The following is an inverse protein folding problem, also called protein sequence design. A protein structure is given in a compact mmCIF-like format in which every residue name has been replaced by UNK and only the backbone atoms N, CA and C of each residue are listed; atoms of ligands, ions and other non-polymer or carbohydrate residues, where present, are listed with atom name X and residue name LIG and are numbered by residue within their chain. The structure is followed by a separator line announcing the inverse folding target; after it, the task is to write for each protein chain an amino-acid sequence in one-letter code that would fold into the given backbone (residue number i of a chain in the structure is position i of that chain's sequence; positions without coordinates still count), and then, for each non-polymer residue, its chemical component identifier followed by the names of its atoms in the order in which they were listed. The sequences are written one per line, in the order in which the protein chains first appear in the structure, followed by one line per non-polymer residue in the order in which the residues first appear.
data_IF_030756661200
#
_entry.id   IF_030756661200
#
_cell.length_a   1.000
_cell.length_b   1.000
_cell.length_c   1.000
_cell.angle_alpha   90.00
_cell.angle_beta   90.00
_cell.angle_gamma   90.00
#
_symmetry.space_group_name_H-M   'P 1'
#
loop_
_entity.id
_entity.type
_entity.pdbx_description
1 polymer ?
#
# COMPACT_ATOMS: atom_id res chain seq x y z
N UNK A 1 -42.81 23.12 18.11
CA UNK A 1 -41.44 23.69 17.58
C UNK A 1 -40.79 22.13 16.84
N UNK A 2 -40.84 22.74 15.70
CA UNK A 2 -40.07 21.76 14.80
C UNK A 2 -38.92 21.68 14.75
N UNK A 3 -37.42 21.20 15.12
CA UNK A 3 -36.40 20.83 15.30
C UNK A 3 -35.79 20.43 13.88
N UNK A 4 -35.68 21.41 13.31
CA UNK A 4 -34.96 20.97 11.69
C UNK A 4 -33.09 20.30 12.34
N UNK A 5 -32.74 19.27 12.12
CA UNK A 5 -31.80 18.81 12.17
C UNK A 5 -31.02 19.42 11.30
N UNK A 6 -29.82 19.32 11.79
CA UNK A 6 -28.40 19.82 10.79
C UNK A 6 -27.96 18.64 9.64
N UNK A 7 -28.24 18.90 8.20
CA UNK A 7 -27.26 17.76 7.52
C UNK A 7 -26.35 16.72 8.46
N UNK A 8 -25.55 17.84 9.01
CA UNK A 8 -24.31 17.32 10.02
C UNK A 8 -24.88 16.01 10.98
N UNK A 9 -25.88 16.64 11.52
CA UNK A 9 -26.56 15.70 12.54
C UNK A 9 -26.54 14.20 12.02
N UNK A 10 -27.53 14.80 11.06
CA UNK A 10 -28.04 13.11 10.36
C UNK A 10 -27.09 12.44 9.61
N UNK A 11 -25.88 13.54 9.07
CA UNK A 11 -24.65 12.24 8.89
C UNK A 11 -23.98 11.45 10.14
N UNK A 12 -23.78 12.34 10.92
CA UNK A 12 -23.73 11.51 12.47
C UNK A 12 -23.97 10.83 13.32
N UNK A 13 -25.57 10.84 12.99
CA UNK A 13 -26.71 9.83 13.34
C UNK A 13 -26.42 8.54 13.15
N UNK A 14 -26.11 8.70 11.20
CA UNK A 14 -26.14 7.53 10.09
C UNK A 14 -24.97 6.59 10.31
N UNK A 15 -23.95 7.76 10.44
CA UNK A 15 -22.33 6.84 10.94
C UNK A 15 -22.00 6.50 12.06
N UNK A 16 -22.82 6.63 13.24
CA UNK A 16 -22.59 6.22 15.06
C UNK A 16 -22.36 5.10 15.11
N UNK A 17 -22.79 4.68 13.76
CA UNK A 17 -22.71 2.42 13.89
C UNK A 17 -22.04 1.90 12.81
N UNK A 18 -20.81 2.84 12.16
CA UNK A 18 -20.12 2.65 11.19
C UNK A 18 -18.82 3.15 11.49
N UNK A 19 -18.13 2.54 12.73
CA UNK A 19 -16.94 2.55 13.49
C UNK A 19 -16.45 1.09 12.93
N UNK A 20 -15.30 1.53 11.72
CA UNK A 20 -14.64 0.71 11.27
C UNK A 20 -13.91 0.01 12.52
N UNK A 21 -13.93 -1.38 12.83
CA UNK A 21 -13.55 -2.16 13.80
C UNK A 21 -11.59 -1.78 13.70
N UNK A 22 -11.13 -1.76 15.00
CA UNK A 22 -9.62 -1.43 14.75
C UNK A 22 -9.05 -2.82 13.94
N UNK A 23 -9.57 -4.24 13.91
CA UNK A 23 -9.39 -5.39 12.36
C UNK A 23 -10.03 -4.46 10.98
N UNK A 24 -10.63 -3.82 10.94
CA UNK A 24 -10.73 -3.37 9.63
C UNK A 24 -9.63 -2.44 8.90
N UNK A 25 -9.81 -1.07 10.17
CA UNK A 25 -8.41 -0.17 10.20
C UNK A 25 -7.06 -0.97 10.18
N UNK A 26 -6.81 -2.03 10.30
CA UNK A 26 -5.98 -2.88 10.40
C UNK A 26 -5.33 -3.49 8.99
N UNK A 27 -6.48 -4.58 8.22
CA UNK A 27 -6.53 -5.15 7.16
C UNK A 27 -6.67 -3.52 6.23
N UNK A 28 -7.15 -2.82 6.35
CA UNK A 28 -7.09 -1.79 5.09
C UNK A 28 -5.56 -0.96 5.27
N UNK A 29 -5.05 -0.94 6.65
CA UNK A 29 -3.65 -0.03 6.16
C UNK A 29 -2.65 -1.40 5.83
N UNK A 30 -3.07 -2.30 5.72
CA UNK A 30 -2.18 -3.42 5.41
C UNK A 30 -2.19 -3.49 3.66
N UNK A 31 -3.39 -3.31 2.94
CA UNK A 31 -3.47 -3.64 2.23
C UNK A 31 -3.02 -2.19 1.26
N UNK A 32 -3.43 -1.03 1.81
CA UNK A 32 -3.05 -0.17 1.50
C UNK A 32 -1.67 0.20 1.42
N UNK A 33 -0.50 -0.62 2.15
CA UNK A 33 1.01 -1.10 2.20
C UNK A 33 0.99 -2.00 0.97
N UNK A 34 0.45 -2.97 0.77
CA UNK A 34 0.94 -3.79 -0.59
C UNK A 34 1.04 -3.09 -1.36
N UNK A 35 -0.33 -2.10 -1.79
CA UNK A 35 -1.12 -1.64 -3.05
C UNK A 35 0.47 -0.44 -3.12
N UNK A 36 0.49 0.40 -2.13
CA UNK A 36 2.23 1.21 -2.33
C UNK A 36 2.85 0.67 -2.72
N UNK A 37 3.72 -0.55 -2.41
CA UNK A 37 4.85 -1.43 -2.51
C UNK A 37 4.21 -2.11 -3.75
N UNK A 38 3.40 -2.74 -4.07
CA UNK A 38 3.08 -3.18 -5.48
C UNK A 38 3.47 -1.97 -6.36
N UNK A 39 3.11 -0.74 -6.15
CA UNK A 39 2.59 0.41 -7.24
C UNK A 39 4.09 0.59 -7.75
N UNK A 40 5.29 1.34 -6.54
CA UNK A 40 6.58 1.26 -6.99
C UNK A 40 7.11 0.29 -7.42
N UNK A 41 6.95 -0.91 -7.35
CA UNK A 41 7.59 -2.36 -7.68
C UNK A 41 7.45 -2.27 -9.46
N UNK A 42 5.99 -2.20 -9.73
CA UNK A 42 5.59 -2.30 -11.24
C UNK A 42 6.20 -1.06 -11.65
N UNK A 43 6.22 0.01 -11.43
CA UNK A 43 6.92 1.08 -11.86
C UNK A 43 8.52 1.05 -12.17
N UNK A 44 8.91 0.39 -11.29
CA UNK A 44 10.45 0.14 -11.62
C UNK A 44 10.41 -0.86 -12.60
N UNK A 45 9.78 -2.06 -12.85
CA UNK A 45 9.66 -2.94 -13.57
C UNK A 45 9.42 -2.34 -14.87
N UNK A 46 8.75 -1.50 -15.29
CA UNK A 46 7.61 -1.08 -16.18
C UNK A 46 9.19 -0.05 -16.86
N UNK A 47 10.06 -0.07 -16.05
CA UNK A 47 11.63 1.15 -16.53
C UNK A 47 10.95 2.47 -16.19
N UNK A 48 9.84 2.49 -15.75
CA UNK A 48 9.63 4.23 -15.43
C UNK A 48 10.39 4.84 -14.08
N UNK A 49 10.62 4.69 -13.13
CA UNK A 49 11.35 5.02 -12.35
C UNK A 49 12.78 3.82 -12.39
N UNK A 50 13.96 4.71 -12.40
CA UNK A 50 14.95 3.83 -11.82
C UNK A 50 15.53 3.26 -10.81
N UNK A 51 16.42 2.47 -10.27
CA UNK A 51 16.53 1.84 -9.08
C UNK A 51 16.74 2.71 -7.95
N UNK A 52 17.88 4.03 -8.59
CA UNK A 52 18.13 5.26 -7.10
C UNK A 52 16.92 5.51 -6.98
N UNK A 53 15.66 5.61 -8.13
CA UNK A 53 14.32 6.74 -7.72
C UNK A 53 13.53 5.32 -6.60
N UNK A 54 13.53 4.31 -7.05
CA UNK A 54 12.94 3.07 -6.12
C UNK A 54 13.51 3.10 -4.67
N UNK A 55 14.54 3.35 -4.61
CA UNK A 55 14.89 3.03 -3.44
C UNK A 55 14.93 4.48 -2.64
N UNK A 56 15.06 5.69 -2.98
CA UNK A 56 14.47 6.81 -2.37
C UNK A 56 12.96 6.44 -2.48
N UNK A 57 11.98 6.07 -3.03
CA UNK A 57 10.67 6.30 -2.65
C UNK A 57 10.32 4.33 -1.79
N UNK A 58 11.25 4.10 -1.54
CA UNK A 58 11.15 2.32 -0.54
C UNK A 58 11.77 3.40 0.71
N UNK A 59 12.84 4.46 0.83
CA UNK A 59 13.32 5.03 2.16
C UNK A 59 11.94 6.17 2.93
N UNK A 60 11.19 6.59 1.67
CA UNK A 60 10.06 7.17 2.07
C UNK A 60 8.59 6.51 2.94
N UNK A 61 9.11 5.14 2.64
CA UNK A 61 8.26 4.28 3.62
C UNK A 61 8.84 4.46 5.04
N UNK A 62 9.52 4.61 5.54
CA UNK A 62 10.26 4.41 6.85
C UNK A 62 9.58 3.63 7.87
N UNK A 63 9.07 3.67 8.72
CA UNK A 63 8.52 2.68 9.54
C UNK A 63 8.02 1.55 8.74
N UNK A 64 7.37 1.87 8.42
CA UNK A 64 6.38 0.73 7.45
C UNK A 64 7.23 -0.02 5.86
N UNK A 65 8.33 0.33 5.89
CA UNK A 65 9.28 -0.13 5.28
C UNK A 65 9.52 -2.21 5.74
N UNK A 66 9.37 -2.13 7.06
CA UNK A 66 9.26 -3.63 7.50
C UNK A 66 8.25 -4.09 7.56
N UNK A 67 7.14 -3.64 7.05
CA UNK A 67 5.57 -4.34 6.95
C UNK A 67 5.62 -4.61 5.21
N UNK A 68 5.92 -3.54 4.60
CA UNK A 68 6.49 -3.53 3.37
C UNK A 68 7.12 -4.60 2.25
N UNK A 69 8.41 -5.16 3.54
CA UNK A 69 9.58 -5.95 3.16
C UNK A 69 8.80 -7.33 2.56
N UNK A 70 8.36 -7.71 3.05
CA UNK A 70 7.41 -9.65 3.20
C UNK A 70 6.63 -9.27 1.97
N UNK A 71 6.12 -8.54 1.50
CA UNK A 71 5.27 -8.03 -0.06
C UNK A 71 5.84 -7.52 -1.07
N UNK A 72 7.15 -6.67 -0.88
CA UNK A 72 8.21 -6.48 -1.79
C UNK A 72 8.45 -8.68 -2.49
N UNK A 73 9.32 -8.77 -0.98
CA UNK A 73 9.97 -10.41 -1.57
C UNK A 73 9.21 -11.09 -2.19
N UNK A 74 7.84 -10.89 -1.71
CA UNK A 74 6.99 -12.24 -2.14
C UNK A 74 6.53 -11.71 -3.97
N UNK A 75 6.38 -10.56 -4.24
CA UNK A 75 6.73 -9.98 -6.04
C UNK A 75 7.98 -9.97 -6.37
N UNK A 76 9.11 -10.45 -6.02
CA UNK A 76 9.89 -10.25 -6.93
C UNK A 76 10.15 -12.04 -6.60
N UNK A 77 9.91 -13.01 -5.91
CA UNK A 77 9.69 -14.12 -6.26
C UNK A 77 8.59 -14.40 -7.36
N UNK A 78 7.55 -14.14 -7.40
CA UNK A 78 6.55 -13.83 -8.44
C UNK A 78 6.83 -13.87 -10.12
N UNK A 79 7.99 -12.53 -9.68
CA UNK A 79 8.19 -12.28 -11.15
C UNK A 79 9.96 -12.71 -11.02
N UNK A 80 10.22 -13.10 -10.87
CA UNK A 80 11.78 -14.05 -10.72
C UNK A 80 11.51 -15.46 -11.94
N UNK A 81 11.73 -15.44 -13.20
CA UNK A 81 11.32 -16.38 -13.89
C UNK A 81 13.38 -17.10 -14.19
N UNK A 82 12.84 -18.34 -14.13
CA UNK A 82 14.51 -19.04 -14.34
C UNK A 82 14.88 -18.82 -15.41
N UNK A 83 14.26 -18.64 -17.02
CA UNK A 83 14.72 -18.71 -18.72
C UNK A 83 14.49 -17.58 -18.52
N UNK A 84 14.45 -16.22 -17.82
CA UNK A 84 14.43 -14.92 -18.16
C UNK A 84 15.62 -13.90 -17.44
N UNK A 85 15.67 -12.86 -18.00
CA UNK A 85 16.59 -11.64 -17.29
C UNK A 85 16.21 -11.10 -15.93
N UNK A 86 16.27 -11.45 -14.72
CA UNK A 86 15.86 -11.15 -13.34
C UNK A 86 16.74 -10.05 -12.90
N UNK A 87 18.18 -9.83 -13.60
CA UNK A 87 18.43 -8.49 -13.15
C UNK A 87 17.73 -7.64 -12.41
N UNK A 88 16.63 -7.19 -13.06
CA UNK A 88 15.95 -6.00 -12.38
C UNK A 88 15.38 -6.53 -10.83
N UNK A 89 14.77 -7.18 -10.69
CA UNK A 89 14.40 -8.26 -9.25
C UNK A 89 15.15 -8.07 -8.60
N UNK A 90 16.68 -9.50 -8.85
CA UNK A 90 17.87 -9.29 -8.11
C UNK A 90 18.31 -8.01 -7.52
N UNK A 91 18.07 -7.09 -8.38
CA UNK A 91 19.09 -5.54 -7.56
C UNK A 91 18.09 -5.07 -6.16
N UNK A 92 16.75 -5.81 -6.07
CA UNK A 92 16.04 -5.28 -4.49
C UNK A 92 16.03 -6.15 -3.59
N UNK A 93 16.61 -7.77 -4.01
CA UNK A 93 16.47 -8.47 -2.77
C UNK A 93 18.19 -7.81 -1.96
#
# INVERSE_FOLDING_TARGET
MVEIKSTFDIIMEKTRGMTVSEEEKALMRERELEGKTRGIFQKYLDGAISLARFKEEWDHFGKDREKALPFLKRMCVEKADPEDENSLVFALL
#
